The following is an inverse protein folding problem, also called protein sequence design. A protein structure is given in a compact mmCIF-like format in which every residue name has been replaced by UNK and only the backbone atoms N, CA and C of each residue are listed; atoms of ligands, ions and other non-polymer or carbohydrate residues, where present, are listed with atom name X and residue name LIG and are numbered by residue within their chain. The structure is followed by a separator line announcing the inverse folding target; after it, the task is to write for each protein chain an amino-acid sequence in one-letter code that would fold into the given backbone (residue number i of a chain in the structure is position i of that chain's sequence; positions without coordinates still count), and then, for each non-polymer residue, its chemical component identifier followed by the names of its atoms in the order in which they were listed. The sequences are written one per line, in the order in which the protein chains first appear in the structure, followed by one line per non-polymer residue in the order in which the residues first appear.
data_IF_755709885890
#
_entry.id   IF_755709885890
#
_cell.length_a   1.000
_cell.length_b   1.000
_cell.length_c   1.000
_cell.angle_alpha   90.00
_cell.angle_beta   90.00
_cell.angle_gamma   90.00
#
_symmetry.space_group_name_H-M   'P 1'
#
loop_
_entity.id
_entity.type
_entity.pdbx_description
1 polymer ?
#
# COMPACT_ATOMS: atom_id res chain seq x y z
N UNK A 1 3.47 -7.44 15.66
CA UNK A 1 3.31 -7.10 14.77
C UNK A 1 5.63 -6.15 14.41
N UNK A 2 5.97 -6.32 15.36
CA UNK A 2 7.55 -5.66 15.24
C UNK A 2 7.90 -6.59 14.11
N UNK A 3 9.11 -5.92 13.30
CA UNK A 3 10.05 -6.98 12.24
C UNK A 3 11.00 -8.20 13.04
N UNK A 4 11.30 -7.50 14.18
CA UNK A 4 12.31 -8.95 15.30
C UNK A 4 11.01 -9.91 15.37
N UNK A 5 9.83 -10.16 15.89
CA UNK A 5 9.17 -10.91 16.26
C UNK A 5 9.74 -12.31 15.17
N UNK A 6 9.78 -13.22 16.20
CA UNK A 6 9.74 -14.53 15.90
C UNK A 6 8.71 -15.10 15.58
N UNK A 7 8.26 -15.61 14.26
CA UNK A 7 7.22 -15.88 13.76
C UNK A 7 7.63 -17.78 13.76
N UNK A 8 8.51 -17.98 13.41
CA UNK A 8 9.12 -19.30 12.94
C UNK A 8 7.71 -20.61 13.54
N UNK A 9 7.40 -20.20 14.24
CA UNK A 9 6.50 -21.25 14.92
C UNK A 9 5.03 -21.27 14.13
N UNK A 10 4.91 -20.13 13.43
CA UNK A 10 3.53 -19.97 13.02
C UNK A 10 2.89 -20.97 11.75
N UNK A 11 1.81 -21.38 11.92
CA UNK A 11 1.22 -21.92 10.54
C UNK A 11 1.41 -20.96 9.21
N UNK A 12 1.95 -21.91 8.36
CA UNK A 12 1.92 -21.11 6.57
C UNK A 12 0.53 -21.42 6.07
N UNK A 13 0.18 -19.85 5.04
CA UNK A 13 -1.14 -20.62 4.37
C UNK A 13 -0.96 -19.22 3.30
N UNK A 14 -2.11 -19.43 2.39
CA UNK A 14 -2.37 -18.51 0.90
C UNK A 14 -3.21 -17.70 1.24
N UNK A 15 -3.40 -16.88 1.25
CA UNK A 15 -4.71 -15.85 1.17
C UNK A 15 -5.56 -16.31 -0.04
N UNK A 16 -6.75 -16.00 0.28
CA UNK A 16 -7.79 -15.77 1.54
C UNK A 16 -7.37 -16.06 2.54
N UNK A 17 -7.52 -15.88 3.57
CA UNK A 17 -7.97 -16.11 5.02
C UNK A 17 -9.45 -16.44 5.46
N UNK A 18 -10.22 -16.84 6.34
CA UNK A 18 -11.30 -16.84 6.97
C UNK A 18 -11.86 -17.96 7.30
N UNK A 19 -13.11 -18.06 7.90
CA UNK A 19 -14.17 -19.09 8.58
C UNK A 19 -15.20 -18.41 8.80
N UNK A 20 -16.50 -18.83 8.27
CA UNK A 20 -17.87 -18.84 9.29
C UNK A 20 -18.40 -19.96 9.41
N UNK A 21 -18.68 -20.06 10.81
CA UNK A 21 -18.91 -21.03 11.85
C UNK A 21 -18.02 -22.11 12.12
N UNK A 22 -16.59 -21.63 11.72
CA UNK A 22 -15.51 -22.73 12.18
C UNK A 22 -15.21 -23.66 10.32
N UNK A 23 -16.03 -22.63 9.51
CA UNK A 23 -15.76 -23.97 8.45
C UNK A 23 -15.49 -22.28 7.35
N UNK A 24 -15.27 -23.41 6.25
CA UNK A 24 -14.68 -22.62 4.88
C UNK A 24 -16.00 -22.60 4.12
N UNK A 25 -16.89 -21.02 3.97
CA UNK A 25 -18.12 -21.54 3.49
C UNK A 25 -17.82 -19.74 2.56
N UNK A 26 -19.16 -18.95 1.98
CA UNK A 26 -19.14 -18.08 1.78
C UNK A 26 -19.57 -16.96 2.59
N UNK A 27 -18.67 -15.91 2.65
CA UNK A 27 -18.90 -15.03 3.73
C UNK A 27 -19.73 -13.97 3.05
N UNK A 28 -19.96 -13.75 1.49
CA UNK A 28 -21.06 -12.30 1.64
C UNK A 28 -19.77 -12.07 0.67
N UNK A 29 -20.89 -11.72 -0.71
CA UNK A 29 -20.45 -11.49 -2.14
C UNK A 29 -18.99 -11.91 -2.85
N UNK A 30 -19.25 -13.47 -2.35
CA UNK A 30 -18.46 -14.46 -3.18
C UNK A 30 -16.92 -14.75 -2.43
N UNK A 31 -16.96 -14.06 -1.51
CA UNK A 31 -15.67 -14.38 -0.04
C UNK A 31 -15.25 -15.64 0.61
N UNK A 32 -14.64 -16.34 -0.35
CA UNK A 32 -14.93 -17.73 0.24
C UNK A 32 -13.18 -17.97 0.47
N UNK A 33 -12.70 -18.52 2.27
CA UNK A 33 -11.54 -18.26 2.25
C UNK A 33 -10.75 -19.47 1.58
N UNK A 34 -9.44 -19.14 1.24
CA UNK A 34 -8.40 -20.60 0.76
C UNK A 34 -7.79 -21.18 2.09
N UNK A 35 -7.51 -20.09 2.94
CA UNK A 35 -7.39 -21.19 3.89
C UNK A 35 -8.11 -20.97 5.64
N UNK A 36 -8.68 -21.92 6.07
CA UNK A 36 -9.02 -21.33 6.77
C UNK A 36 -8.98 -21.31 8.38
N UNK A 37 -9.03 -20.23 8.56
CA UNK A 37 -9.05 -19.76 10.48
C UNK A 37 -9.61 -21.08 11.40
N UNK A 38 -8.63 -21.06 12.22
CA UNK A 38 -9.17 -21.74 13.58
C UNK A 38 -9.70 -20.61 14.56
N UNK A 39 -11.50 -20.38 14.31
CA UNK A 39 -12.18 -19.42 14.84
C UNK A 39 -11.86 -19.44 16.10
N UNK A 40 -12.78 -20.23 16.60
CA UNK A 40 -13.06 -20.59 17.95
C UNK A 40 -11.74 -20.88 18.82
N UNK A 41 -11.78 -20.50 20.24
CA UNK A 41 -11.02 -20.30 21.68
C UNK A 41 -11.26 -22.39 21.61
N UNK A 42 -10.63 -22.80 22.73
CA UNK A 42 -10.50 -24.21 23.52
C UNK A 42 -11.94 -24.02 23.89
N UNK A 43 -12.71 -23.60 24.25
CA UNK A 43 -14.01 -24.64 24.57
C UNK A 43 -14.83 -24.33 22.99
N UNK A 44 -15.13 -23.97 21.49
CA UNK A 44 -15.17 -24.42 20.70
C UNK A 44 -16.44 -23.38 19.79
N UNK A 45 -16.84 -22.32 21.25
CA UNK A 45 -17.58 -21.65 21.01
C UNK A 45 -17.30 -20.50 20.87
N UNK A 46 -16.24 -19.73 21.74
CA UNK A 46 -16.39 -18.32 22.06
C UNK A 46 -14.78 -17.97 20.85
N UNK A 47 -15.39 -16.64 20.17
CA UNK A 47 -14.33 -16.52 18.91
C UNK A 47 -13.21 -16.14 19.83
N UNK A 48 -11.77 -16.45 19.02
CA UNK A 48 -11.06 -15.04 19.06
C UNK A 48 -11.12 -14.11 19.02
N UNK A 49 -10.41 -13.01 19.60
CA UNK A 49 -10.56 -11.48 19.73
C UNK A 49 -9.55 -11.15 18.61
N UNK A 50 -8.45 -11.81 17.89
CA UNK A 50 -7.68 -11.50 16.99
C UNK A 50 -6.83 -12.41 16.03
N UNK A 51 -6.36 -12.17 14.80
CA UNK A 51 -5.61 -12.83 13.88
C UNK A 51 -4.57 -12.29 13.60
N UNK A 52 -3.46 -12.63 13.50
CA UNK A 52 -1.94 -11.93 12.76
C UNK A 52 -1.84 -12.60 11.85
N UNK A 53 -0.59 -11.60 10.96
CA UNK A 53 -0.70 -12.16 9.76
C UNK A 53 0.59 -11.63 9.08
N UNK A 54 1.52 -12.14 8.73
CA UNK A 54 3.14 -11.26 8.51
C UNK A 54 3.42 -12.32 6.90
N UNK A 55 4.16 -11.59 6.22
CA UNK A 55 4.50 -12.15 4.93
C UNK A 55 6.24 -10.90 4.96
N UNK A 56 6.74 -10.84 3.95
CA UNK A 56 8.10 -9.91 3.47
C UNK A 56 7.93 -9.61 2.26
N UNK A 57 8.48 -8.60 1.97
CA UNK A 57 8.76 -7.64 0.46
C UNK A 57 9.94 -7.19 0.48
N UNK A 58 10.45 -7.88 -0.58
CA UNK A 58 11.99 -6.84 -0.69
C UNK A 58 11.61 -5.57 -1.36
N UNK A 59 12.39 -4.59 -1.03
CA UNK A 59 12.16 -2.94 -1.77
C UNK A 59 13.92 -3.12 -2.08
N UNK A 60 14.61 -2.73 -3.48
CA UNK A 60 15.95 -2.69 -3.82
C UNK A 60 16.03 -1.06 -3.16
N UNK A 61 15.67 -0.28 -3.93
CA UNK A 61 15.91 1.07 -3.00
C UNK A 61 14.27 2.03 -3.03
N UNK A 62 15.05 2.42 -1.55
CA UNK A 62 13.34 3.18 -0.85
C UNK A 62 13.29 4.36 -1.23
N UNK A 63 14.18 4.73 -1.93
CA UNK A 63 14.10 6.43 -2.88
C UNK A 63 13.70 6.39 -3.77
N UNK A 64 13.63 5.24 -5.16
CA UNK A 64 12.43 4.74 -5.70
C UNK A 64 10.86 5.27 -5.45
N UNK A 65 10.11 5.23 -4.26
CA UNK A 65 9.35 4.64 -3.97
C UNK A 65 8.26 5.96 -4.02
N UNK A 66 7.34 6.32 -4.81
CA UNK A 66 6.96 7.38 -4.48
C UNK A 66 5.24 7.61 -3.50
N UNK A 67 4.53 6.21 -3.55
CA UNK A 67 3.77 5.79 -3.23
C UNK A 67 4.00 4.07 -2.42
N UNK A 68 2.44 4.05 -1.40
CA UNK A 68 2.19 2.74 -1.16
C UNK A 68 1.08 2.60 -1.19
N UNK A 69 0.50 1.51 -2.09
CA UNK A 69 -1.23 1.48 -2.62
C UNK A 69 -1.62 0.25 -2.50
N UNK A 70 -2.78 0.17 -1.94
CA UNK A 70 -3.53 -1.37 -1.92
C UNK A 70 -4.76 -1.48 -1.52
N UNK A 71 -5.10 -3.01 -1.53
CA UNK A 71 -6.43 -3.29 -1.31
C UNK A 71 -6.11 -4.45 -0.27
N UNK A 72 -7.61 -4.26 0.74
CA UNK A 72 -7.79 -5.32 1.57
C UNK A 72 -9.34 -5.52 1.80
N UNK A 73 -9.65 -7.04 1.60
CA UNK A 73 -11.14 -7.36 2.21
C UNK A 73 -10.83 -7.93 3.39
N UNK A 74 -11.70 -7.40 4.34
CA UNK A 74 -11.74 -7.59 5.81
C UNK A 74 -13.16 -8.10 6.30
N UNK A 75 -13.57 -8.66 7.67
CA UNK A 75 -14.88 -8.80 8.47
C UNK A 75 -13.77 -9.18 9.92
N UNK A 76 -14.18 -7.93 10.61
CA UNK A 76 -14.46 -6.95 11.04
C UNK A 76 -13.92 -6.29 11.03
N UNK A 77 -12.77 -5.86 11.64
CA UNK A 77 -11.68 -5.03 11.49
C UNK A 77 -10.10 -5.37 11.21
N UNK A 78 -9.29 -4.70 10.74
CA UNK A 78 -8.03 -4.58 10.53
C UNK A 78 -7.35 -3.28 10.36
N UNK A 79 -6.14 -4.09 10.86
CA UNK A 79 -4.80 -2.91 11.00
C UNK A 79 -3.40 -3.50 10.41
N UNK A 80 -3.04 -2.45 9.42
CA UNK A 80 -1.82 -3.27 8.22
C UNK A 80 -0.78 -2.42 8.84
N UNK A 81 0.07 -3.17 8.81
CA UNK A 81 1.70 -2.52 9.24
C UNK A 81 2.58 -2.92 8.10
N UNK A 82 4.10 -1.97 8.39
CA UNK A 82 4.37 -2.22 7.82
C UNK A 82 6.47 -1.65 8.39
N UNK A 83 6.72 -2.78 8.64
CA UNK A 83 7.96 -3.07 9.54
C UNK A 83 7.40 -1.85 10.77
N UNK A 84 6.23 -2.67 11.34
CA UNK A 84 5.70 -2.44 12.86
C UNK A 84 5.35 -0.86 12.99
N UNK A 85 5.15 0.04 11.84
CA UNK A 85 4.03 0.73 11.69
C UNK A 85 3.08 0.71 11.30
N UNK A 86 1.61 1.25 11.43
CA UNK A 86 0.07 1.59 10.99
C UNK A 86 0.46 2.16 9.54
N UNK A 87 0.18 1.61 8.49
CA UNK A 87 0.05 2.19 7.12
C UNK A 87 -1.65 2.25 6.81
N UNK A 88 -2.64 1.63 7.40
CA UNK A 88 -3.60 1.67 7.76
C UNK A 88 -4.53 0.97 8.66
N UNK A 89 -5.69 1.07 8.86
CA UNK A 89 -6.71 0.91 10.04
C UNK A 89 -8.33 0.98 9.47
N UNK A 90 -8.63 0.20 9.58
CA UNK A 90 -10.10 -0.08 8.83
C UNK A 90 -10.88 -0.61 10.35
N UNK A 91 -12.37 0.24 10.60
CA UNK A 91 -12.82 -0.10 11.78
C UNK A 91 -12.52 -0.59 13.05
N UNK A 92 -11.23 0.15 13.12
CA UNK A 92 -10.22 -0.12 14.72
C UNK A 92 -9.97 0.73 15.52
N UNK A 93 -10.86 1.88 15.27
CA UNK A 93 -10.84 3.50 16.35
C UNK A 93 -11.11 2.68 18.08
N UNK A 94 -11.57 1.67 18.08
CA UNK A 94 -11.79 1.43 19.36
C UNK A 94 -10.63 0.43 19.97
N UNK A 95 -9.99 -0.18 18.92
CA UNK A 95 -8.61 -1.56 19.28
C UNK A 95 -7.25 -0.91 19.84
N UNK A 96 -7.06 -0.70 21.22
CA UNK A 96 -5.70 -0.24 21.57
C UNK A 96 -5.27 -1.56 22.35
N UNK A 97 -5.58 -2.64 22.12
CA UNK A 97 -4.79 -4.03 22.64
C UNK A 97 -4.62 -5.09 21.60
N UNK A 98 -3.61 -5.75 21.30
CA UNK A 98 -3.52 -6.88 20.28
C UNK A 98 -4.86 -7.93 20.35
N UNK A 99 -5.26 -8.31 21.74
CA UNK A 99 -6.10 -9.43 21.89
C UNK A 99 -7.40 -8.67 22.37
N UNK A 100 -8.26 -7.80 21.42
CA UNK A 100 -9.36 -7.01 22.02
C UNK A 100 -10.15 -7.80 20.97
N UNK A 101 -11.15 -7.40 21.04
CA UNK A 101 -12.84 -7.63 19.76
C UNK A 101 -12.56 -6.20 19.26
N UNK A 102 -13.06 -6.12 18.22
CA UNK A 102 -13.37 -4.37 18.11
C UNK A 102 -14.72 -3.78 18.02
N UNK A 103 -15.67 -4.44 18.43
CA UNK A 103 -16.94 -3.82 18.93
C UNK A 103 -17.71 -3.73 17.24
N UNK A 104 -16.92 -4.28 15.86
CA UNK A 104 -17.90 -4.21 14.99
C UNK A 104 -18.59 -4.91 14.42
N UNK A 105 -20.17 -4.41 14.03
CA UNK A 105 -20.82 -5.65 13.19
C UNK A 105 -20.85 -5.50 11.69
N UNK A 106 -19.97 -6.01 11.20
CA UNK A 106 -20.21 -6.25 9.47
C UNK A 106 -21.23 -6.89 9.21
N UNK A 107 -22.29 -7.22 8.19
CA UNK A 107 -23.26 -8.21 7.98
C UNK A 107 -22.36 -8.65 6.55
N UNK A 108 -21.28 -8.56 5.70
CA UNK A 108 -20.31 -9.20 4.87
C UNK A 108 -19.17 -8.53 5.12
N UNK A 109 -18.09 -8.85 4.76
CA UNK A 109 -16.70 -8.39 4.48
C UNK A 109 -16.84 -7.13 3.59
N UNK A 110 -16.02 -5.92 3.78
CA UNK A 110 -15.30 -4.65 3.50
C UNK A 110 -14.47 -4.61 2.78
N UNK A 111 -13.78 -3.64 1.49
CA UNK A 111 -13.29 -3.48 0.83
C UNK A 111 -12.74 -2.50 1.47
N UNK A 112 -10.92 -2.26 2.02
CA UNK A 112 -10.36 -1.37 2.88
C UNK A 112 -9.29 -0.68 1.62
N UNK A 113 -9.33 0.78 1.23
CA UNK A 113 -7.99 1.61 0.33
C UNK A 113 -6.95 1.43 0.92
N UNK A 114 -5.69 1.04 1.01
CA UNK A 114 -4.28 1.58 1.54
C UNK A 114 -3.81 2.57 0.61
N UNK A 115 -3.50 3.69 0.91
CA UNK A 115 -2.91 5.06 0.38
C UNK A 115 -1.85 5.56 1.53
N UNK A 116 -0.69 5.21 0.66
CA UNK A 116 0.30 6.03 1.99
C UNK A 116 1.40 6.64 0.56
N UNK A 117 1.49 8.55 1.41
CA UNK A 117 2.11 8.97 -0.12
C UNK A 117 2.51 9.78 1.06
N UNK A 118 4.04 10.51 -0.12
CA UNK A 118 4.57 11.39 0.91
C UNK A 118 6.01 11.35 0.85
N UNK A 119 7.52 11.44 0.33
CA UNK A 119 8.75 11.19 0.39
C UNK A 119 8.96 10.85 1.78
N UNK A 120 8.84 11.99 2.44
CA UNK A 120 9.61 11.57 4.51
C UNK A 120 8.77 10.49 4.90
N UNK A 121 7.19 10.27 4.57
CA UNK A 121 6.73 9.16 4.96
C UNK A 121 6.81 7.58 4.93
N UNK A 122 7.38 7.64 3.25
CA UNK A 122 7.96 6.53 2.84
C UNK A 122 9.33 6.14 3.44
N UNK A 123 9.98 7.23 3.36
CA UNK A 123 11.33 6.71 3.86
C UNK A 123 11.68 6.49 5.46
N UNK A 124 10.89 7.36 6.22
CA UNK A 124 10.38 6.40 7.20
C UNK A 124 9.67 4.78 7.70
N UNK A 125 9.40 4.83 6.62
CA UNK A 125 8.40 3.23 6.56
C UNK A 125 9.11 1.80 5.86
N UNK A 126 10.00 2.10 4.98
CA UNK A 126 10.98 1.54 4.20
C UNK A 126 12.60 1.35 4.29
N UNK A 127 13.34 0.51 4.19
CA UNK A 127 14.58 0.37 4.16
C UNK A 127 15.03 -0.53 2.47
N UNK A 128 15.62 -0.58 2.17
CA UNK A 128 16.34 -1.12 1.68
C UNK A 128 16.66 -2.83 1.84
N UNK A 129 16.07 -3.93 0.92
CA UNK A 129 16.17 -5.18 1.34
C UNK A 129 14.96 -5.60 1.89
N UNK A 130 14.81 -6.98 2.63
CA UNK A 130 13.57 -7.27 3.31
C UNK A 130 12.77 -5.98 4.21
N UNK A 131 11.37 -6.27 4.16
CA UNK A 131 10.76 -5.06 4.73
C UNK A 131 9.69 -6.46 5.24
N UNK A 132 9.24 -6.27 6.44
CA UNK A 132 7.92 -6.67 6.96
C UNK A 132 6.51 -6.67 6.71
N UNK A 133 5.37 -6.88 6.25
CA UNK A 133 4.20 -6.64 6.14
C UNK A 133 3.62 -7.62 7.21
N UNK A 134 2.90 -6.77 7.89
CA UNK A 134 1.82 -7.58 9.25
C UNK A 134 0.01 -6.98 8.99
N UNK A 135 -0.41 -7.67 9.20
CA UNK A 135 -2.08 -7.37 9.29
C UNK A 135 -2.72 -8.17 10.71
N UNK A 136 -3.21 -7.10 11.80
CA UNK A 136 -3.80 -7.54 12.86
C UNK A 136 -5.23 -7.36 11.81
N UNK A 137 -5.98 -8.89 12.56
CA UNK A 137 -7.68 -9.13 12.05
C UNK A 137 -8.24 -8.86 13.18
N UNK A 138 -9.15 -8.17 13.43
CA UNK A 138 -9.89 -8.95 14.65
C UNK A 138 -11.70 -8.18 14.24
N UNK A 139 -11.73 -9.51 15.17
CA UNK A 139 -13.32 -10.02 15.52
C UNK A 139 -13.78 -9.36 15.99
N UNK A 140 -15.07 -8.67 15.93
CA UNK A 140 -16.13 -7.63 16.52
C UNK A 140 -16.84 -8.15 17.87
N UNK A 141 -17.20 -9.31 17.56
CA UNK A 141 -16.65 -9.82 19.20
C UNK A 141 -16.85 -11.26 19.88
N UNK A 142 -17.43 -11.45 20.85
CA UNK A 142 -17.34 -12.96 21.21
C UNK A 142 -18.04 -14.40 20.10
N UNK A 143 -19.13 -13.85 19.85
CA UNK A 143 -19.98 -14.44 19.16
C UNK A 143 -20.46 -14.43 17.81
N UNK A 144 -19.24 -13.62 17.24
CA UNK A 144 -19.75 -13.28 15.54
C UNK A 144 -19.96 -14.94 14.72
N UNK A 145 -20.90 -14.68 13.57
CA UNK A 145 -20.46 -15.54 12.70
C UNK A 145 -19.43 -16.67 11.71
N UNK A 146 -18.44 -15.01 11.73
CA UNK A 146 -18.05 -14.75 10.25
C UNK A 146 -16.16 -13.96 10.42
N UNK A 147 -15.37 -14.29 10.10
CA UNK A 147 -14.40 -13.55 9.89
C UNK A 147 -13.10 -13.82 8.76
N UNK A 148 -12.70 -12.79 7.80
CA UNK A 148 -12.18 -12.83 6.35
C UNK A 148 -11.05 -12.06 6.52
N UNK A 149 -10.26 -12.00 6.00
CA UNK A 149 -9.17 -11.03 5.41
C UNK A 149 -8.35 -12.16 4.50
N UNK A 150 -8.64 -10.56 3.37
CA UNK A 150 -7.92 -10.98 1.68
C UNK A 150 -7.17 -9.56 1.55
N UNK A 151 -5.77 -9.49 1.62
CA UNK A 151 -4.89 -8.34 1.06
C UNK A 151 -4.69 -8.78 -0.63
N UNK A 152 -5.51 -8.79 -1.22
CA UNK A 152 -5.86 -8.81 -2.63
C UNK A 152 -4.77 -7.40 -3.69
N UNK A 153 -4.05 -6.49 -2.97
CA UNK A 153 -2.93 -5.85 -3.36
C UNK A 153 -2.05 -5.12 -2.51
N UNK A 154 -1.10 -5.23 -2.98
CA UNK A 154 -0.01 -4.33 -1.89
C UNK A 154 1.06 -3.72 -3.12
N UNK A 155 1.10 -2.24 -3.58
CA UNK A 155 1.86 -1.90 -4.55
C UNK A 155 2.63 -1.04 -4.46
N UNK A 156 4.48 -1.01 -4.16
CA UNK A 156 5.19 0.21 -4.25
C UNK A 156 5.89 0.98 -5.41
N UNK A 157 4.78 2.26 -5.51
CA UNK A 157 4.81 2.61 -6.70
C UNK A 157 6.16 3.55 -6.61
N UNK A 158 6.65 3.05 -8.08
CA UNK A 158 8.12 3.74 -8.31
C UNK A 158 7.72 5.37 -8.57
N UNK A 159 9.10 6.24 -8.25
CA UNK A 159 9.06 7.47 -8.81
C UNK A 159 8.99 7.54 -10.60
N UNK A 160 7.88 8.38 -11.14
CA UNK A 160 7.80 8.11 -12.74
C UNK A 160 9.16 9.09 -13.11
N UNK A 161 10.24 8.65 -13.51
CA UNK A 161 11.29 9.80 -13.99
C UNK A 161 10.75 9.71 -15.84
N UNK A 162 10.15 11.13 -15.73
CA UNK A 162 10.40 11.55 -17.16
C UNK A 162 11.71 11.28 -18.11
N UNK A 163 11.74 10.82 -18.75
CA UNK A 163 13.27 10.76 -19.53
C UNK A 163 13.12 11.44 -20.73
N UNK A 164 13.56 12.58 -21.07
CA UNK A 164 13.85 13.36 -22.50
C UNK A 164 15.23 13.43 -23.03
N UNK A 165 15.02 12.80 -24.50
CA UNK A 165 15.78 12.46 -25.21
C UNK A 165 15.85 12.93 -26.79
N UNK A 166 17.03 12.74 -27.30
CA UNK A 166 16.88 13.44 -29.26
C UNK A 166 16.35 15.13 -29.20
N UNK A 167 16.50 15.76 -28.29
CA UNK A 167 16.40 16.86 -28.26
C UNK A 167 17.31 17.34 -29.87
N UNK A 168 15.70 18.26 -30.62
CA UNK A 168 16.81 19.17 -31.93
C UNK A 168 16.12 20.23 -32.22
N UNK A 169 16.85 20.69 -32.89
CA UNK A 169 16.71 22.26 -33.25
C UNK A 169 16.55 22.35 -34.63
N UNK A 170 15.71 23.10 -35.38
CA UNK A 170 15.89 23.22 -36.61
C UNK A 170 14.89 24.95 -37.01
N UNK A 171 15.31 25.37 -38.19
CA UNK A 171 15.22 26.82 -38.28
C UNK A 171 13.08 26.97 -38.36
N UNK A 172 12.19 28.23 -38.06
CA UNK A 172 11.09 27.77 -38.45
C UNK A 172 10.95 28.49 -39.42
N UNK A 173 10.05 29.31 -39.88
CA UNK A 173 9.59 29.58 -41.03
C UNK A 173 10.36 30.87 -41.44
N UNK A 174 10.68 31.22 -40.39
CA UNK A 174 11.35 32.65 -40.50
C UNK A 174 12.92 32.89 -39.33
N UNK A 175 12.94 33.90 -40.03
CA UNK A 175 14.48 34.12 -38.54
C UNK A 175 14.54 34.05 -37.30
N UNK A 176 13.16 34.58 -37.09
CA UNK A 176 12.73 35.28 -35.81
C UNK A 176 12.00 33.83 -35.12
N UNK A 177 12.02 32.57 -35.90
CA UNK A 177 10.82 31.28 -35.57
C UNK A 177 12.04 30.05 -35.06
N UNK A 178 12.46 29.06 -34.06
CA UNK A 178 13.10 27.86 -33.85
C UNK A 178 12.06 27.31 -33.51
N UNK A 179 11.89 25.71 -34.09
CA UNK A 179 11.18 24.42 -33.93
C UNK A 179 12.15 23.66 -32.90
N UNK A 180 11.66 23.37 -31.53
CA UNK A 180 11.92 22.23 -30.78
C UNK A 180 11.49 21.18 -30.92
N UNK A 181 12.18 19.81 -31.08
CA UNK A 181 11.58 18.60 -30.66
C UNK A 181 12.01 17.66 -29.92
N UNK A 182 11.81 16.91 -29.31
CA UNK A 182 12.43 15.83 -28.36
C UNK A 182 11.46 14.59 -28.35
N UNK A 183 11.94 13.70 -28.13
CA UNK A 183 11.58 12.16 -27.04
C UNK A 183 11.09 12.39 -25.91
N UNK A 184 10.20 11.96 -25.19
CA UNK A 184 9.94 11.80 -23.87
C UNK A 184 9.36 10.75 -23.54
N UNK A 185 9.65 10.22 -22.01
CA UNK A 185 8.76 8.61 -21.85
C UNK A 185 7.47 8.73 -21.45
N UNK A 186 6.77 10.27 -21.71
CA UNK A 186 5.46 10.23 -21.43
C UNK A 186 4.71 11.04 -22.65
N UNK A 187 3.56 11.13 -22.49
CA UNK A 187 2.47 11.89 -23.09
C UNK A 187 1.72 13.20 -22.67
N UNK A 188 2.50 13.45 -21.93
CA UNK A 188 2.04 15.10 -21.08
C UNK A 188 2.83 15.69 -22.26
N UNK A 189 2.06 17.01 -21.68
CA UNK A 189 2.73 18.18 -22.23
C UNK A 189 4.38 19.17 -21.98
N UNK A 190 5.03 18.85 -22.59
CA UNK A 190 6.31 19.39 -22.22
C UNK A 190 6.44 20.62 -22.35
N UNK A 191 7.59 21.42 -21.48
CA UNK A 191 7.63 22.92 -21.12
C UNK A 191 8.88 23.01 -21.70
N UNK A 192 9.42 24.33 -22.85
CA UNK A 192 10.23 24.56 -23.10
C UNK A 192 10.65 26.10 -22.48
N UNK A 193 11.73 26.20 -21.63
CA UNK A 193 12.34 27.48 -21.61
C UNK A 193 12.93 27.99 -22.38
N UNK A 194 13.35 29.38 -22.29
CA UNK A 194 14.01 30.02 -23.20
C UNK A 194 14.60 31.23 -22.14
N UNK A 195 16.13 31.45 -22.66
CA UNK A 195 16.56 33.01 -22.09
C UNK A 195 17.65 33.00 -23.08
N UNK A 196 17.78 34.34 -22.87
CA UNK A 196 19.23 34.93 -23.66
C UNK A 196 20.44 34.43 -22.25
N UNK A 197 21.68 34.00 -23.34
CA UNK A 197 22.31 33.90 -22.40
C UNK A 197 23.18 35.05 -21.59
N UNK A 198 23.04 35.67 -21.52
CA UNK A 198 23.58 36.88 -20.93
C UNK A 198 22.88 37.22 -19.32
N UNK A 199 21.40 36.39 -19.40
CA UNK A 199 20.37 36.35 -18.49
C UNK A 199 20.43 35.14 -17.39
N UNK A 200 21.64 34.56 -18.01
CA UNK A 200 21.73 32.89 -16.84
C UNK A 200 22.76 33.90 -15.61
N UNK A 201 22.29 33.03 -14.18
CA UNK A 201 23.11 33.62 -13.10
C UNK A 201 23.58 32.05 -13.06
N UNK A 202 24.98 31.67 -13.23
CA UNK A 202 25.55 30.59 -13.00
C UNK A 202 25.18 29.48 -13.15
N UNK A 203 24.27 29.70 -14.54
CA UNK A 203 23.90 28.47 -15.61
C UNK A 203 22.32 28.10 -15.34
N UNK A 204 22.10 29.00 -14.16
CA UNK A 204 20.51 29.26 -13.78
C UNK A 204 19.58 30.04 -14.16
N UNK A 205 18.47 29.08 -15.07
CA UNK A 205 17.48 30.04 -15.96
C UNK A 205 16.97 31.08 -15.32
N UNK A 206 16.71 32.16 -15.56
CA UNK A 206 16.04 33.63 -14.67
C UNK A 206 14.31 32.93 -14.35
N UNK A 207 13.89 33.92 -13.03
CA UNK A 207 12.46 33.69 -13.00
C UNK A 207 11.24 33.81 -14.00
N UNK A 208 12.01 34.61 -15.44
CA UNK A 208 10.90 35.38 -15.98
C UNK A 208 11.47 35.05 -17.65
N UNK A 209 12.20 33.37 -17.15
CA UNK A 209 12.19 32.41 -18.79
C UNK A 209 10.74 32.42 -19.55
N UNK A 210 10.75 32.54 -20.60
CA UNK A 210 10.20 32.13 -21.73
C UNK A 210 9.83 31.10 -22.29
#
# INVERSE_FOLDING_TARGET
TLPSFDDSSWSVGKGSFGAKQGAVSDLGGGCVPNTLLRQYKADGKTDKEAFFFRTTVTVDDPSDIEAITGSITYDDAAIVYLNGQVIAAFDADNITENLQYGGSNASDPKVGTISVTGAARIASLLKAGENTVAVELHQGRAESSDIYMDMTSLVFEKVHVVEQNSISLSPGSNESQMNFSWYASTEEAGTVLVAKTSQLADGAMPADAQ
#
